data_IF_831249055460
#
_entry.id   IF_831249055460
#
_cell.length_a   1.000
_cell.length_b   1.000
_cell.length_c   1.000
_cell.angle_alpha   90.00
_cell.angle_beta   90.00
_cell.angle_gamma   90.00
#
_symmetry.space_group_name_H-M   'P 1'
#
loop_
_entity.id
_entity.type
_entity.pdbx_description
1 polymer ?
#
# COMPACT_ATOMS: atom_id res chain seq x y z
N UNK A 1 3.93 29.66 8.55
CA UNK A 1 4.74 28.38 9.61
C UNK A 1 3.59 27.24 9.47
N UNK A 2 4.22 26.05 8.61
CA UNK A 2 3.75 24.98 8.48
C UNK A 2 3.31 24.48 9.21
N UNK A 3 1.80 23.57 9.59
CA UNK A 3 1.07 23.41 10.22
C UNK A 3 1.37 21.86 10.33
N UNK A 4 2.01 21.15 11.37
CA UNK A 4 2.42 19.77 11.28
C UNK A 4 1.47 18.83 11.71
N UNK A 5 1.05 17.62 11.69
CA UNK A 5 0.50 16.62 12.65
C UNK A 5 1.13 15.38 12.76
N UNK A 6 1.51 14.77 13.56
CA UNK A 6 2.22 13.53 13.41
C UNK A 6 1.52 12.49 14.09
N UNK A 7 1.27 11.48 13.43
CA UNK A 7 0.63 9.95 13.44
C UNK A 7 1.73 8.58 13.75
N UNK A 8 1.58 8.63 14.73
CA UNK A 8 2.29 7.18 15.19
C UNK A 8 1.89 6.07 16.06
N UNK A 9 1.98 5.66 16.49
CA UNK A 9 1.00 4.71 17.53
C UNK A 9 2.37 4.22 18.65
N UNK A 10 3.89 4.72 18.32
CA UNK A 10 4.87 4.17 19.05
C UNK A 10 5.29 5.65 19.39
N UNK A 11 5.09 6.13 20.96
CA UNK A 11 5.46 7.37 21.69
C UNK A 11 6.59 7.86 21.44
N UNK A 12 7.43 6.98 21.34
CA UNK A 12 9.33 7.43 21.46
C UNK A 12 9.30 8.15 19.71
N UNK A 13 8.56 7.19 18.71
CA UNK A 13 8.47 7.88 17.27
C UNK A 13 7.97 9.33 17.46
N UNK A 14 7.34 9.22 17.90
CA UNK A 14 6.21 10.72 17.94
C UNK A 14 6.79 11.74 18.47
N UNK A 15 7.80 11.59 19.77
CA UNK A 15 8.52 12.76 20.34
C UNK A 15 9.70 12.98 19.52
N UNK A 16 10.20 12.08 18.70
CA UNK A 16 11.72 12.12 17.98
C UNK A 16 11.05 12.72 16.85
N UNK A 17 9.88 12.75 15.67
CA UNK A 17 9.72 12.79 14.83
C UNK A 17 9.11 14.39 15.28
N UNK A 18 8.12 14.79 16.45
CA UNK A 18 7.84 15.87 17.61
C UNK A 18 9.58 17.39 17.43
N UNK A 19 10.35 16.41 17.95
CA UNK A 19 11.74 17.23 18.18
C UNK A 19 12.57 17.60 17.03
N UNK A 20 12.78 16.98 15.92
CA UNK A 20 12.82 16.93 14.41
C UNK A 20 12.37 18.47 13.52
N UNK A 21 11.15 18.46 14.32
CA UNK A 21 10.01 18.97 13.26
C UNK A 21 10.09 20.85 14.27
N UNK A 22 9.78 20.38 15.46
CA UNK A 22 9.76 21.95 16.19
C UNK A 22 11.51 22.83 16.53
N UNK A 23 12.51 21.63 15.88
CA UNK A 23 14.03 22.41 15.58
C UNK A 23 13.93 23.68 14.21
N UNK A 24 12.63 23.32 13.62
CA UNK A 24 12.95 24.35 12.55
C UNK A 24 11.76 25.19 12.50
N UNK A 25 12.04 26.86 12.49
CA UNK A 25 11.66 27.91 12.82
C UNK A 25 10.10 27.89 12.03
N UNK A 26 10.10 26.96 10.92
CA UNK A 26 8.62 27.58 9.84
C UNK A 26 8.37 26.48 10.21
N UNK A 27 8.14 25.19 10.70
CA UNK A 27 7.12 23.95 11.09
C UNK A 27 6.79 24.22 12.54
N UNK A 28 5.59 23.70 12.51
CA UNK A 28 4.67 23.67 13.95
C UNK A 28 4.00 22.27 14.00
N UNK A 29 4.45 21.69 15.55
CA UNK A 29 3.60 20.18 15.59
C UNK A 29 2.20 20.71 16.04
N UNK A 30 0.98 20.86 15.39
CA UNK A 30 -0.32 20.85 15.72
C UNK A 30 -0.86 20.23 16.53
N UNK A 31 -0.67 19.04 16.37
CA UNK A 31 -1.37 18.07 16.93
C UNK A 31 -0.74 16.53 16.92
N UNK A 32 -0.98 15.43 18.43
CA UNK A 32 -0.16 13.89 18.18
C UNK A 32 -1.60 12.89 17.57
N UNK A 33 -1.48 11.91 17.24
CA UNK A 33 -2.48 10.48 16.99
C UNK A 33 -1.76 9.54 17.23
N UNK A 34 -2.00 8.73 17.76
CA UNK A 34 -1.73 7.46 18.26
C UNK A 34 -2.46 6.11 17.61
N UNK A 35 -3.21 7.13 16.28
CA UNK A 35 -4.21 5.86 15.34
C UNK A 35 -4.70 6.89 14.13
N UNK A 36 -4.66 5.82 13.25
CA UNK A 36 -5.72 6.35 12.22
C UNK A 36 -6.96 7.50 11.97
N UNK A 37 -8.10 6.23 13.01
CA UNK A 37 -8.88 7.12 13.58
C UNK A 37 -8.64 8.84 14.21
N UNK A 38 -7.68 8.88 15.41
CA UNK A 38 -7.19 10.15 15.78
C UNK A 38 -6.62 11.06 15.09
N UNK A 39 -6.01 10.91 13.73
CA UNK A 39 -5.02 11.48 13.11
C UNK A 39 -6.01 11.91 12.20
N UNK A 40 -7.44 11.35 11.73
CA UNK A 40 -8.48 11.71 10.84
C UNK A 40 -9.26 12.91 11.36
N UNK A 41 -9.18 12.88 12.65
CA UNK A 41 -10.27 13.62 13.54
C UNK A 41 -9.44 15.20 14.05
N UNK A 42 -8.36 14.70 14.10
CA UNK A 42 -7.11 15.88 13.98
C UNK A 42 -6.92 16.90 13.26
N UNK A 43 -7.14 16.13 11.64
CA UNK A 43 -6.91 16.79 10.44
C UNK A 43 -8.24 17.36 10.11
N UNK A 44 -8.96 16.99 10.42
CA UNK A 44 -10.13 17.93 9.89
C UNK A 44 -10.74 18.76 10.70
N UNK A 45 -10.35 18.78 12.44
CA UNK A 45 -10.81 19.66 13.36
C UNK A 45 -9.35 21.01 13.27
N UNK A 46 -7.96 20.70 12.93
CA UNK A 46 -6.74 21.07 13.18
C UNK A 46 -6.31 21.93 12.03
N UNK A 47 -6.65 21.08 10.53
CA UNK A 47 -6.55 21.61 9.63
C UNK A 47 -5.08 22.15 8.93
N UNK A 48 -4.45 20.70 9.42
CA UNK A 48 -2.80 21.34 9.22
C UNK A 48 -1.98 21.17 7.49
N UNK A 49 -1.14 21.54 7.20
CA UNK A 49 -0.46 22.07 5.78
C UNK A 49 -0.22 20.71 5.51
N UNK A 50 0.28 19.26 6.27
CA UNK A 50 1.02 18.18 6.19
C UNK A 50 0.56 17.25 7.53
N UNK A 51 0.42 16.20 7.15
CA UNK A 51 -0.31 14.74 8.17
C UNK A 51 1.07 13.70 8.01
N UNK A 52 2.27 13.78 9.20
CA UNK A 52 3.04 12.80 8.98
C UNK A 52 2.31 11.08 9.26
N UNK A 53 2.44 10.33 8.80
CA UNK A 53 1.41 9.09 8.70
C UNK A 53 2.41 8.01 9.01
N UNK A 54 2.40 6.87 9.88
CA UNK A 54 2.41 5.90 9.88
C UNK A 54 1.70 4.59 9.02
N UNK A 55 1.68 3.61 8.68
CA UNK A 55 0.91 2.91 8.21
C UNK A 55 0.70 1.69 9.03
N UNK A 56 1.11 1.55 10.14
CA UNK A 56 0.83 0.06 10.76
C UNK A 56 0.61 0.84 12.37
N UNK A 57 -0.67 1.36 12.43
CA UNK A 57 -1.66 1.27 13.73
C UNK A 57 -2.69 0.88 14.31
N UNK A 58 -2.64 0.15 15.33
CA UNK A 58 -3.75 -0.05 15.35
C UNK A 58 -5.53 0.16 15.06
N UNK A 59 -6.35 -0.42 15.54
CA UNK A 59 -7.75 -0.18 15.26
C UNK A 59 -8.10 0.46 13.61
N UNK A 60 -8.11 1.83 12.99
CA UNK A 60 -8.04 2.58 11.68
C UNK A 60 -6.44 2.28 11.56
N UNK A 61 -5.81 1.56 10.21
CA UNK A 61 -4.99 1.26 9.66
C UNK A 61 -4.13 2.94 9.05
N UNK A 62 -3.08 2.84 8.48
CA UNK A 62 -2.72 4.56 8.08
C UNK A 62 -3.07 4.79 6.57
N UNK A 63 -2.92 3.19 5.94
CA UNK A 63 -3.53 3.92 4.58
C UNK A 63 -5.48 3.98 4.41
N UNK A 64 -5.66 3.45 4.70
CA UNK A 64 -7.49 3.67 5.38
C UNK A 64 -7.55 5.53 5.76
N UNK A 65 -7.14 5.71 6.83
CA UNK A 65 -6.88 7.13 7.23
C UNK A 65 -6.31 7.87 6.22
N UNK A 66 -5.26 7.63 4.94
CA UNK A 66 -4.38 8.29 4.42
C UNK A 66 -5.94 8.50 2.96
N UNK A 67 -6.31 7.72 3.08
CA UNK A 67 -7.26 8.07 1.73
C UNK A 67 -8.65 8.86 2.45
N UNK A 68 -9.22 8.85 3.60
CA UNK A 68 -9.78 9.64 4.22
C UNK A 68 -9.69 11.01 4.04
N UNK A 69 -8.64 11.14 4.59
CA UNK A 69 -7.53 12.72 4.86
C UNK A 69 -7.39 13.37 3.02
N UNK A 70 -6.82 12.49 1.87
CA UNK A 70 -6.71 12.70 1.02
C UNK A 70 -7.82 13.60 0.42
N UNK A 71 -8.97 12.24 0.52
CA UNK A 71 -10.41 12.44 0.25
C UNK A 71 -10.89 13.94 0.15
N UNK A 72 -10.90 14.77 1.50
CA UNK A 72 -10.89 16.14 1.51
C UNK A 72 -10.35 17.37 1.24
N UNK A 73 -9.13 16.57 0.84
CA UNK A 73 -8.02 18.03 -0.40
C UNK A 73 -7.43 19.01 0.83
N UNK A 74 -7.60 19.08 1.65
CA UNK A 74 -7.55 20.15 3.25
C UNK A 74 -5.92 19.85 3.68
N UNK A 75 -5.77 18.50 3.68
CA UNK A 75 -3.96 18.16 4.23
C UNK A 75 -3.20 17.63 3.09
N UNK A 76 -2.10 17.50 2.89
CA UNK A 76 -0.88 16.91 2.39
C UNK A 76 -1.02 15.56 3.06
N UNK A 77 -0.74 14.09 2.54
CA UNK A 77 -0.36 13.06 3.89
C UNK A 77 1.24 12.24 3.34
N UNK A 78 2.22 13.15 4.09
CA UNK A 78 3.11 12.12 4.04
C UNK A 78 3.49 11.10 4.89
N UNK A 79 3.56 9.66 4.35
CA UNK A 79 3.90 8.35 4.35
C UNK A 79 5.54 8.24 5.31
N UNK A 80 5.42 8.11 6.61
CA UNK A 80 6.56 7.94 7.35
C UNK A 80 6.45 6.79 8.27
N UNK A 81 7.18 5.29 7.79
CA UNK A 81 7.23 3.92 8.63
C UNK A 81 8.12 3.66 8.06
N UNK A 82 8.58 2.04 8.87
CA UNK A 82 9.55 1.23 9.10
C UNK A 82 9.50 0.17 7.94
N UNK A 83 8.06 -0.01 7.23
CA UNK A 83 8.02 -0.99 6.15
C UNK A 83 8.24 -0.46 4.47
N UNK A 84 8.70 -1.06 3.85
CA UNK A 84 9.31 -0.68 2.70
C UNK A 84 8.84 -1.69 1.53
N UNK A 85 7.98 -2.60 2.08
CA UNK A 85 7.04 -3.46 1.18
C UNK A 85 6.46 -2.98 -0.10
N UNK A 86 6.63 -3.57 -1.51
CA UNK A 86 5.48 -3.05 -2.65
C UNK A 86 4.49 -2.64 -2.52
N UNK A 87 3.97 -3.65 -1.35
CA UNK A 87 2.45 -3.83 -1.45
C UNK A 87 1.96 -2.56 -0.43
N UNK A 88 2.88 -2.15 0.32
CA UNK A 88 2.39 -1.07 1.27
C UNK A 88 2.76 0.18 0.72
N UNK A 89 3.65 0.54 0.01
CA UNK A 89 4.10 1.45 -1.05
C UNK A 89 2.98 1.89 -1.91
N UNK A 90 2.80 0.81 -2.68
CA UNK A 90 1.78 0.82 -3.76
C UNK A 90 -0.16 1.55 -2.92
N UNK A 91 -0.12 0.70 -1.74
CA UNK A 91 -1.51 1.26 -1.16
C UNK A 91 -1.48 2.67 -0.68
N UNK A 92 0.04 3.00 -0.57
CA UNK A 92 -0.32 4.30 0.28
C UNK A 92 -0.43 5.40 -0.54
N UNK A 93 0.11 5.00 -1.91
CA UNK A 93 0.05 5.80 -3.55
C UNK A 93 -1.31 6.03 -3.84
N UNK A 94 -1.79 4.68 -4.05
CA UNK A 94 -3.43 4.39 -4.25
C UNK A 94 -4.09 5.44 -3.53
N UNK A 95 -4.17 5.17 -1.60
CA UNK A 95 -4.82 6.37 -1.05
C UNK A 95 -4.84 7.60 -1.16
N UNK A 96 -3.85 8.25 -1.94
CA UNK A 96 -3.87 9.33 -2.17
C UNK A 96 -2.40 10.00 -1.44
N UNK A 97 -1.41 9.51 -1.15
CA UNK A 97 -0.35 9.85 -0.06
C UNK A 97 0.83 10.66 -1.30
N UNK A 98 1.17 12.08 -0.62
CA UNK A 98 1.72 12.86 -1.34
C UNK A 98 3.12 12.43 -1.53
N UNK A 99 3.89 11.66 -0.53
CA UNK A 99 4.95 11.36 -0.43
C UNK A 99 5.26 9.94 0.79
N UNK A 100 6.20 9.61 0.74
CA UNK A 100 6.82 8.05 1.30
C UNK A 100 8.32 8.35 1.85
N UNK A 101 8.80 8.26 3.32
CA UNK A 101 9.54 8.35 3.56
C UNK A 101 9.95 7.20 4.43
N UNK A 102 10.82 6.37 4.60
CA UNK A 102 11.22 5.66 5.60
C UNK A 102 11.44 6.16 7.50
N UNK A 103 11.27 5.49 8.31
CA UNK A 103 11.17 6.50 10.21
C UNK A 103 12.91 6.14 10.23
N UNK A 104 13.90 6.46 9.63
CA UNK A 104 15.16 5.92 9.99
C UNK A 104 15.72 7.53 8.36
N UNK A 105 14.71 8.25 7.96
CA UNK A 105 15.12 9.19 7.43
C UNK A 105 15.85 10.69 8.14
N UNK A 106 17.23 10.72 7.51
CA UNK A 106 17.35 11.77 7.98
C UNK A 106 16.86 13.55 8.70
N UNK A 107 16.97 14.31 9.89
CA UNK A 107 16.41 15.30 9.85
C UNK A 107 15.80 15.90 8.85
N UNK A 108 16.92 16.40 8.08
CA UNK A 108 17.66 17.68 7.27
C UNK A 108 16.05 16.65 6.19
N UNK A 109 16.43 15.82 5.50
CA UNK A 109 15.62 15.29 4.23
C UNK A 109 14.02 14.81 5.11
N UNK A 110 13.67 14.87 6.33
CA UNK A 110 11.77 14.91 6.80
C UNK A 110 11.53 15.84 6.47
N UNK A 111 12.54 16.97 6.93
CA UNK A 111 11.80 18.62 7.15
C UNK A 111 11.73 19.04 5.36
N UNK A 112 12.86 18.56 4.65
CA UNK A 112 12.70 18.76 3.21
C UNK A 112 11.35 18.39 2.51
N UNK A 113 11.37 16.88 2.94
CA UNK A 113 9.88 16.51 2.26
C UNK A 113 9.01 17.32 3.08
N UNK A 114 8.67 17.41 4.22
CA UNK A 114 7.37 18.12 4.88
C UNK A 114 7.68 19.29 4.16
N UNK A 115 7.73 20.11 4.10
CA UNK A 115 8.14 21.51 2.52
C UNK A 115 7.39 21.01 1.59
N UNK A 116 8.24 19.83 0.97
CA UNK A 116 7.91 19.76 -0.29
C UNK A 116 6.81 19.40 -0.93
N UNK A 117 6.20 18.50 0.29
CA UNK A 117 4.67 17.76 0.63
C UNK A 117 3.60 18.99 0.47
N UNK A 118 3.79 20.25 1.35
CA UNK A 118 2.96 20.65 1.38
C UNK A 118 3.13 21.99 -0.19
N UNK A 119 3.80 21.89 -0.31
CA UNK A 119 3.85 22.29 -1.90
C UNK A 119 2.86 21.45 -2.55
N UNK A 120 2.66 20.37 -2.40
CA UNK A 120 1.76 19.26 -3.16
C UNK A 120 3.09 18.53 -4.07
N UNK A 121 4.03 18.98 -3.51
CA UNK A 121 5.56 17.60 -4.91
C UNK A 121 4.99 16.74 -4.29
N UNK A 122 5.49 15.73 -5.23
CA UNK A 122 5.61 13.72 -4.81
C UNK A 122 6.91 13.94 -4.26
N UNK A 123 7.09 13.41 -2.90
CA UNK A 123 8.26 12.86 -2.27
C UNK A 123 8.44 11.52 -2.32
N UNK A 124 9.75 11.00 -2.57
CA UNK A 124 9.61 9.33 -2.65
C UNK A 124 11.35 9.11 -2.00
N UNK A 125 11.28 8.45 -1.00
CA UNK A 125 12.30 8.13 -0.85
C UNK A 125 13.11 7.60 -1.83
N UNK A 126 14.37 7.29 -2.33
CA UNK A 126 14.96 6.77 -3.29
C UNK A 126 15.02 5.19 -3.12
N UNK A 127 14.76 4.55 -1.92
CA UNK A 127 14.91 3.27 -2.21
C UNK A 127 13.32 3.04 -2.71
N UNK A 128 12.42 3.50 -2.52
CA UNK A 128 10.77 3.37 -2.73
C UNK A 128 10.54 4.11 -4.25
N UNK A 129 11.41 5.04 -4.81
CA UNK A 129 11.21 5.37 -5.73
C UNK A 129 11.58 4.35 -7.21
N UNK A 130 12.64 3.85 -6.61
CA UNK A 130 13.21 2.55 -7.62
C UNK A 130 12.00 1.08 -7.19
N UNK A 131 11.46 1.08 -5.97
CA UNK A 131 10.76 -0.09 -5.92
C UNK A 131 9.02 0.21 -7.40
N UNK A 132 8.73 1.58 -6.72
CA UNK A 132 7.66 1.74 -7.75
C UNK A 132 7.91 1.80 -9.62
N UNK A 133 9.16 2.54 -9.94
CA UNK A 133 10.00 2.49 -11.09
C UNK A 133 9.66 0.54 -11.43
N UNK A 134 10.52 0.36 -10.96
CA UNK A 134 10.28 -1.61 -11.06
C UNK A 134 8.87 -2.26 -11.09
N UNK A 135 7.80 -1.42 -10.50
CA UNK A 135 6.46 -2.20 -10.73
C UNK A 135 5.68 -1.36 -11.97
N UNK A 136 6.28 -0.16 -12.49
CA UNK A 136 5.98 0.09 -13.45
C UNK A 136 6.37 -0.28 -14.70
N UNK A 137 7.99 -0.60 -14.82
CA UNK A 137 8.30 -1.24 -15.90
C UNK A 137 8.20 -3.01 -15.58
N UNK A 138 7.84 -3.92 -15.05
CA UNK A 138 7.03 -4.91 -14.90
C UNK A 138 5.68 -4.43 -16.17
N UNK A 139 5.74 -5.43 -16.99
CA UNK A 139 4.07 -6.04 -18.34
C UNK A 139 3.93 -5.73 -16.68
N UNK A 140 2.17 -5.18 -16.47
CA UNK A 140 1.37 -5.43 -15.98
C UNK A 140 1.03 -7.26 -15.64
N UNK A 141 0.89 -7.78 -14.44
CA UNK A 141 0.84 -8.71 -14.38
C UNK A 141 -0.40 -9.09 -14.65
N UNK A 142 -0.42 -9.61 -15.96
CA UNK A 142 -2.03 -9.94 -17.12
C UNK A 142 -2.32 -10.90 -15.90
N UNK A 143 -3.82 -10.19 -15.66
CA UNK A 143 -5.27 -10.71 -14.59
C UNK A 143 -5.03 -12.38 -15.59
N UNK A 144 -5.20 -13.02 -14.96
CA UNK A 144 -5.65 -14.13 -15.82
C UNK A 144 -6.65 -14.23 -16.72
N UNK A 145 -6.64 -15.03 -18.05
CA UNK A 145 -7.86 -14.46 -19.06
C UNK A 145 -9.19 -15.62 -18.20
N UNK A 146 -10.28 -15.12 -19.21
CA UNK A 146 -11.48 -15.99 -18.54
C UNK A 146 -11.29 -16.97 -18.58
N UNK A 147 -10.91 -18.05 -19.91
CA UNK A 147 -10.17 -19.16 -19.81
C UNK A 147 -9.52 -19.78 -18.78
N UNK A 148 -8.14 -19.40 -18.25
CA UNK A 148 -7.63 -19.24 -17.41
C UNK A 148 -8.40 -18.94 -15.78
N UNK A 149 -9.38 -18.37 -15.47
CA UNK A 149 -10.30 -18.10 -14.42
C UNK A 149 -11.63 -19.76 -14.26
N UNK A 150 -11.93 -19.93 -15.44
CA UNK A 150 -12.29 -21.53 -16.06
C UNK A 150 -11.86 -22.28 -15.30
N UNK A 151 -10.35 -22.76 -15.67
CA UNK A 151 -9.70 -23.75 -15.38
C UNK A 151 -8.94 -23.71 -14.01
N UNK A 152 -9.03 -22.23 -13.65
CA UNK A 152 -8.74 -22.10 -12.25
C UNK A 152 -10.17 -22.66 -11.10
N UNK A 153 -10.82 -22.35 -11.61
CA UNK A 153 -12.02 -22.69 -10.53
C UNK A 153 -12.45 -24.45 -10.55
N UNK A 154 -12.55 -24.99 -11.76
CA UNK A 154 -12.15 -26.31 -11.19
C UNK A 154 -11.10 -26.93 -10.82
N UNK A 155 -9.76 -26.20 -10.54
CA UNK A 155 -8.84 -26.79 -9.70
C UNK A 155 -9.60 -26.16 -8.32
N UNK A 156 -10.17 -25.19 -7.98
CA UNK A 156 -10.30 -24.71 -6.52
C UNK A 156 -11.84 -26.06 -5.99
N UNK A 157 -12.43 -26.99 -6.88
CA UNK A 157 -13.18 -28.19 -6.89
C UNK A 157 -12.35 -28.91 -6.93
N UNK A 158 -11.33 -29.49 -6.62
CA UNK A 158 -10.39 -30.44 -6.74
C UNK A 158 -10.24 -31.36 -7.62
N UNK A 159 -10.56 -30.98 -9.01
CA UNK A 159 -10.41 -31.75 -10.02
C UNK A 159 -9.16 -32.05 -10.49
N UNK A 160 -8.62 -33.30 -10.95
CA UNK A 160 -7.63 -33.70 -11.47
C UNK A 160 -7.45 -33.12 -12.80
N UNK A 161 -6.14 -32.39 -13.78
CA UNK A 161 -5.88 -32.05 -14.37
C UNK A 161 -6.84 -33.18 -15.89
N UNK A 162 -6.81 -34.44 -15.69
CA UNK A 162 -7.58 -35.40 -16.69
C UNK A 162 -9.23 -34.63 -16.37
N UNK A 163 -9.28 -34.67 -15.15
CA UNK A 163 -10.95 -34.25 -15.24
C UNK A 163 -11.72 -32.82 -15.58
N UNK A 164 -10.65 -32.10 -15.34
CA UNK A 164 -10.56 -30.19 -15.65
C UNK A 164 -11.17 -30.36 -17.33
N UNK A 165 -9.55 -31.25 -18.22
CA UNK A 165 -9.78 -31.47 -19.55
C UNK A 165 -10.86 -32.12 -20.20
N UNK A 166 -11.60 -32.99 -19.35
CA UNK A 166 -12.98 -33.59 -19.75
C UNK A 166 -14.13 -32.64 -19.53
N UNK A 167 -14.08 -31.99 -18.19
CA UNK A 167 -15.31 -31.00 -18.24
C UNK A 167 -15.30 -29.53 -18.88
N UNK A 168 -13.87 -29.10 -19.55
CA UNK A 168 -13.83 -27.89 -20.42
C UNK A 168 -13.68 -28.36 -21.65
N UNK A 169 -13.29 -29.73 -22.22
CA UNK A 169 -13.29 -30.36 -23.52
C UNK A 169 -12.20 -29.66 -23.99
N UNK A 170 -10.96 -29.87 -23.33
CA UNK A 170 -9.44 -29.56 -23.68
C UNK A 170 -8.79 -30.73 -22.95
N UNK A 171 -7.23 -30.80 -24.02
CA UNK A 171 -6.46 -31.67 -23.81
C UNK A 171 -6.03 -31.49 -21.78
N UNK A 172 -5.07 -32.52 -21.68
CA UNK A 172 -4.78 -32.65 -20.17
C UNK A 172 -3.41 -31.95 -20.85
N UNK A 173 -2.43 -31.72 -21.64
CA UNK A 173 -1.79 -30.85 -21.89
C UNK A 173 -2.16 -29.04 -22.00
N UNK A 174 -3.11 -28.85 -22.68
CA UNK A 174 -3.54 -27.74 -22.42
C UNK A 174 -3.80 -27.28 -20.89
N UNK A 175 -4.59 -28.07 -20.53
CA UNK A 175 -4.87 -28.00 -18.59
C UNK A 175 -3.57 -27.66 -18.16
N UNK A 176 -2.18 -28.20 -18.27
CA UNK A 176 -1.14 -27.80 -17.68
C UNK A 176 -0.49 -26.91 -17.83
N UNK A 177 -0.76 -26.54 -19.67
CA UNK A 177 0.06 -25.05 -20.06
C UNK A 177 -1.14 -23.67 -19.49
N UNK A 178 -2.17 -23.89 -19.02
CA UNK A 178 -2.99 -23.19 -18.33
C UNK A 178 -2.80 -22.89 -17.02
N UNK A 179 -2.62 -23.93 -16.43
CA UNK A 179 -1.69 -23.50 -14.99
C UNK A 179 -0.77 -23.05 -14.56
N UNK A 180 0.60 -23.03 -15.87
CA UNK A 180 1.52 -22.75 -15.87
C UNK A 180 1.02 -21.08 -16.11
N UNK A 181 0.98 -20.75 -16.73
CA UNK A 181 0.45 -19.17 -16.92
C UNK A 181 -0.49 -18.59 -15.73
N UNK A 182 -1.33 -19.61 -15.11
CA UNK A 182 -1.54 -18.88 -13.68
C UNK A 182 -0.88 -18.80 -13.18
N UNK A 183 -0.26 -19.73 -12.50
CA UNK A 183 0.95 -19.81 -11.68
C UNK A 183 1.59 -18.78 -11.80
N UNK A 184 2.19 -18.49 -12.90
CA UNK A 184 3.19 -17.20 -13.61
C UNK A 184 2.45 -15.93 -13.35
N UNK A 185 1.50 -15.18 -13.16
CA UNK A 185 0.25 -14.17 -13.35
C UNK A 185 -0.37 -14.25 -11.75
N UNK A 186 -0.36 -15.22 -11.13
CA UNK A 186 -0.55 -14.88 -9.91
C UNK A 186 0.47 -14.97 -8.77
N UNK A 187 2.12 -15.00 -9.33
CA UNK A 187 3.48 -14.93 -8.51
C UNK A 187 2.98 -16.25 -7.92
N UNK A 188 2.63 -17.24 -7.97
CA UNK A 188 2.23 -18.43 -6.56
C UNK A 188 3.35 -19.74 -7.85
N UNK A 189 3.84 -20.71 -7.10
CA UNK A 189 4.44 -22.03 -7.16
C UNK A 189 3.53 -23.18 -7.55
N UNK A 190 2.76 -23.26 -6.70
CA UNK A 190 2.03 -24.38 -6.87
C UNK A 190 -0.01 -24.28 -6.64
N UNK A 191 -0.61 -25.40 -6.69
CA UNK A 191 -2.03 -25.10 -7.25
C UNK A 191 -2.44 -24.76 -5.77
N UNK A 192 -2.24 -25.32 -4.71
CA UNK A 192 -3.25 -24.55 -3.29
C UNK A 192 -3.11 -23.21 -2.99
N UNK A 193 -1.20 -22.32 -3.30
CA UNK A 193 -0.95 -21.28 -3.44
C UNK A 193 -2.01 -20.63 -4.22
N UNK A 194 -2.13 -20.85 -5.40
CA UNK A 194 -3.03 -20.62 -6.50
C UNK A 194 -4.74 -20.39 -6.57
N UNK A 195 -5.40 -21.22 -5.79
CA UNK A 195 -6.63 -21.20 -5.06
C UNK A 195 -6.64 -20.27 -4.36
N UNK A 196 -5.94 -20.11 -3.09
CA UNK A 196 -5.67 -19.34 -1.75
C UNK A 196 -5.82 -18.01 -2.36
N UNK A 197 -4.42 -17.77 -3.58
CA UNK A 197 -4.83 -16.38 -4.14
C UNK A 197 -5.60 -15.61 -4.57
N UNK A 198 -5.76 -16.96 -5.49
CA UNK A 198 -7.29 -15.95 -6.11
C UNK A 198 -8.22 -15.85 -5.64
N UNK A 199 -8.89 -16.62 -4.62
CA UNK A 199 -10.25 -16.14 -3.20
C UNK A 199 -9.56 -14.89 -2.63
N UNK A 200 -8.54 -14.72 -2.59
CA UNK A 200 -7.96 -13.09 -1.66
C UNK A 200 -8.29 -12.15 -2.31
N UNK A 201 -7.42 -12.42 -3.90
CA UNK A 201 -8.03 -11.55 -5.08
C UNK A 201 -9.54 -11.12 -5.17
N UNK A 202 -10.28 -11.68 -4.80
CA UNK A 202 -11.50 -11.67 -5.56
C UNK A 202 -11.84 -12.40 -7.11
N UNK A 203 -10.66 -13.30 -7.46
CA UNK A 203 -11.10 -13.65 -8.57
C UNK A 203 -11.84 -14.77 -8.46
N UNK A 204 -11.84 -15.29 -7.33
CA UNK A 204 -12.79 -16.79 -7.36
C UNK A 204 -13.92 -16.57 -6.25
N UNK A 205 -15.30 -16.78 -6.02
CA UNK A 205 -15.72 -16.85 -4.88
C UNK A 205 -15.11 -17.66 -3.88
N UNK A 206 -15.10 -17.46 -2.47
CA UNK A 206 -15.24 -18.49 -1.19
C UNK A 206 -15.43 -19.57 -1.26
N UNK A 207 -15.09 -20.78 -0.86
CA UNK A 207 -16.04 -22.44 -0.79
C UNK A 207 -16.84 -22.01 -0.02
#
# INVERSE_FOLDING_TARGET
MLRVIVADDHPVVREGLRAMLDAEPDLEVVGEAASGAEAVALAARLRPDVVLMDLRMPGTDGVTATGQIAATGDARVLVVTTYDTDADILRAVEAGATGYLLKDTPRRELTAAVRAAARGETVLAPPVARKLVSRVRLPAVESPTPRELEVLAQVARGLSNVDIGRELHISEATVKTHLVRIFEKLGVSDRTAAVTRAIGQGLLPPP
#
